data_IF_286978936696
#
_entry.id   IF_286978936696
#
_cell.length_a   1.000
_cell.length_b   1.000
_cell.length_c   1.000
_cell.angle_alpha   90.00
_cell.angle_beta   90.00
_cell.angle_gamma   90.00
#
_symmetry.space_group_name_H-M   'P 1'
#
loop_
_entity.id
_entity.type
_entity.pdbx_description
1 polymer ?
#
# COMPACT_ATOMS: atom_id res chain seq x y z
N UNK A 1 -3.32 -24.35 9.19
CA UNK A 1 -3.24 -24.36 7.92
C UNK A 1 -3.38 -22.82 7.72
N UNK A 2 -2.58 -21.73 8.29
CA UNK A 2 -2.19 -20.35 8.29
C UNK A 2 -2.47 -20.15 6.42
N UNK A 3 -3.39 -20.05 5.50
CA UNK A 3 -3.13 -19.66 3.69
C UNK A 3 -2.62 -18.25 3.71
N UNK A 4 -1.45 -18.70 2.95
CA UNK A 4 -0.62 -17.32 2.17
C UNK A 4 -1.44 -17.10 1.48
N UNK A 5 -2.67 -16.09 1.16
CA UNK A 5 -3.45 -15.52 0.63
C UNK A 5 -2.54 -13.87 -0.27
N UNK A 6 -1.68 -13.76 0.03
CA UNK A 6 -0.69 -12.81 -0.44
C UNK A 6 0.07 -13.12 -1.10
N UNK A 7 0.53 -14.13 -1.74
CA UNK A 7 1.73 -14.88 -2.53
C UNK A 7 1.98 -14.36 -3.65
N UNK A 8 2.79 -13.68 -4.27
CA UNK A 8 2.94 -12.90 -5.19
C UNK A 8 1.91 -11.30 -5.55
N UNK A 9 1.69 -11.21 -4.50
CA UNK A 9 0.75 -9.60 -4.43
C UNK A 9 1.87 -8.82 -4.06
N UNK A 10 2.45 -7.49 -4.70
CA UNK A 10 3.12 -6.74 -4.89
C UNK A 10 2.24 -5.44 -3.95
N UNK A 11 2.35 -5.11 -3.09
CA UNK A 11 1.49 -4.53 -1.80
C UNK A 11 3.05 -3.27 -1.64
N UNK A 12 2.02 -1.72 -1.79
CA UNK A 12 2.70 -0.51 -1.20
C UNK A 12 2.58 0.30 -0.22
N UNK A 13 3.29 0.36 0.93
CA UNK A 13 2.69 1.10 1.90
C UNK A 13 2.84 2.66 1.85
N UNK A 14 1.84 3.55 2.54
CA UNK A 14 1.86 4.87 2.94
C UNK A 14 1.57 5.48 3.89
N UNK A 15 2.35 5.79 4.90
CA UNK A 15 2.08 5.98 6.49
C UNK A 15 2.61 6.75 6.64
N UNK A 16 2.86 7.82 6.99
CA UNK A 16 3.40 9.00 7.72
C UNK A 16 4.31 8.53 8.95
N UNK A 17 3.59 7.86 9.75
CA UNK A 17 4.87 6.94 11.13
C UNK A 17 5.48 6.06 10.29
N UNK A 18 6.92 5.82 10.19
CA UNK A 18 7.53 4.84 9.40
C UNK A 18 7.81 3.48 10.47
N UNK A 19 7.34 4.15 11.85
CA UNK A 19 7.55 2.54 13.26
C UNK A 19 5.85 1.87 12.51
N UNK A 20 4.90 2.42 12.16
CA UNK A 20 4.12 1.77 11.81
C UNK A 20 4.28 1.01 10.53
N UNK A 21 4.17 1.59 9.66
CA UNK A 21 5.06 1.54 8.40
C UNK A 21 5.89 0.17 8.42
N UNK A 22 6.82 -0.24 8.98
CA UNK A 22 7.90 -1.42 9.33
C UNK A 22 6.61 -2.52 9.87
N UNK A 23 5.95 -1.56 10.88
CA UNK A 23 5.55 -3.12 11.65
C UNK A 23 4.39 -4.21 10.11
N UNK A 24 3.54 -3.04 9.54
CA UNK A 24 2.61 -3.42 8.19
C UNK A 24 3.74 -4.37 7.59
N UNK A 25 4.95 -3.33 7.09
CA UNK A 25 6.04 -4.48 6.17
C UNK A 25 6.11 -6.09 6.93
N UNK A 26 6.42 -6.12 8.05
CA UNK A 26 6.76 -7.51 8.60
C UNK A 26 5.53 -8.58 8.43
N UNK A 27 4.13 -7.98 8.70
CA UNK A 27 2.97 -8.72 8.88
C UNK A 27 2.46 -9.00 7.93
N UNK A 28 2.58 -8.38 6.13
CA UNK A 28 2.03 -8.25 4.67
C UNK A 28 3.77 -9.39 4.52
N UNK A 29 4.98 -9.25 4.91
CA UNK A 29 5.58 -10.21 4.41
C UNK A 29 5.23 -11.66 4.94
N UNK A 30 5.05 -11.74 6.34
CA UNK A 30 4.69 -13.15 6.56
C UNK A 30 3.18 -13.60 5.99
N UNK A 31 2.03 -12.42 5.50
CA UNK A 31 1.19 -13.38 4.99
C UNK A 31 1.64 -13.69 3.43
N UNK A 32 2.83 -13.59 2.96
CA UNK A 32 3.48 -13.63 1.89
C UNK A 32 3.51 -12.82 0.28
N UNK A 33 3.37 -11.62 1.42
CA UNK A 33 3.40 -9.95 -0.19
C UNK A 33 4.66 -9.61 -0.03
N UNK A 34 4.72 -8.75 -1.40
CA UNK A 34 6.32 -8.33 -1.51
C UNK A 34 5.85 -7.17 -1.45
N UNK A 35 6.52 -6.13 -0.41
CA UNK A 35 6.44 -4.76 -0.56
C UNK A 35 7.41 -4.21 -1.65
N UNK A 36 6.91 -3.44 -2.28
CA UNK A 36 7.77 -2.77 -3.38
C UNK A 36 7.91 -1.55 -3.39
N UNK A 37 7.56 -0.84 -2.22
CA UNK A 37 7.67 0.56 -1.74
C UNK A 37 7.46 1.40 -0.48
N UNK A 38 7.69 1.93 0.07
CA UNK A 38 7.04 2.90 1.28
C UNK A 38 7.40 4.21 1.40
N UNK A 39 6.03 5.01 1.55
CA UNK A 39 5.75 6.45 1.11
C UNK A 39 5.48 7.04 2.24
N UNK A 40 5.67 7.97 3.22
CA UNK A 40 5.55 8.34 4.32
C UNK A 40 4.26 9.97 3.92
N UNK A 41 3.83 9.95 2.35
CA UNK A 41 3.40 11.21 2.58
C UNK A 41 2.73 10.85 0.82
N UNK A 42 1.10 11.71 0.17
CA UNK A 42 0.82 10.90 -0.37
C UNK A 42 1.97 11.23 -2.38
N UNK A 43 2.21 12.66 -1.56
CA UNK A 43 3.38 12.92 -3.06
C UNK A 43 4.77 11.88 -3.08
N UNK A 44 5.29 11.10 -2.35
CA UNK A 44 5.65 10.12 -2.55
C UNK A 44 5.58 8.60 -3.19
N UNK A 45 4.06 8.82 -2.34
CA UNK A 45 3.16 7.68 -3.07
C UNK A 45 3.29 7.48 -4.31
N UNK A 46 2.51 8.84 -4.83
CA UNK A 46 2.67 9.15 -6.59
C UNK A 46 3.79 8.94 -7.16
N UNK A 47 4.77 9.29 -6.54
CA UNK A 47 6.14 9.01 -7.51
C UNK A 47 6.35 7.60 -7.49
N UNK A 48 5.91 7.25 -6.41
CA UNK A 48 6.27 5.16 -6.32
C UNK A 48 5.47 4.73 -7.85
N UNK A 49 3.71 5.13 -7.56
CA UNK A 49 3.11 4.89 -8.62
C UNK A 49 3.53 4.67 -10.26
N UNK A 50 3.93 6.31 -9.91
CA UNK A 50 4.55 6.25 -11.83
C UNK A 50 5.87 5.26 -11.89
N UNK A 51 6.20 4.66 -10.70
CA UNK A 51 7.72 4.05 -11.11
C UNK A 51 7.50 2.70 -10.89
N UNK A 52 6.66 2.13 -10.41
CA UNK A 52 6.66 0.42 -9.73
C UNK A 52 5.11 -0.06 -10.31
N UNK A 53 5.19 -0.79 -10.44
CA UNK A 53 3.75 -1.73 -10.48
C UNK A 53 3.67 -2.26 -9.27
N UNK A 54 2.36 -2.40 -8.68
CA UNK A 54 1.40 -2.58 -7.43
C UNK A 54 0.46 -3.31 -7.61
N UNK A 55 0.22 -4.63 -6.64
CA UNK A 55 -1.62 -5.18 -7.06
C UNK A 55 -2.69 -4.14 -5.71
N UNK A 56 -1.88 -3.59 -5.18
CA UNK A 56 -2.44 -3.08 -3.80
C UNK A 56 -1.34 -2.07 -3.38
N UNK A 57 -2.60 -1.16 -2.50
CA UNK A 57 -1.65 0.23 -1.91
C UNK A 57 -2.55 0.09 -0.21
N UNK A 58 -1.56 -0.07 0.94
CA UNK A 58 -1.94 0.43 1.89
C UNK A 58 -2.13 1.91 2.17
N UNK A 59 -3.49 2.25 2.87
CA UNK A 59 -3.29 3.68 2.99
C UNK A 59 -3.88 4.45 4.40
N UNK A 60 -3.25 4.47 5.49
CA UNK A 60 -3.78 5.04 6.52
C UNK A 60 -4.74 6.72 6.31
N UNK A 61 -5.75 6.35 6.78
CA UNK A 61 -6.71 7.19 6.40
C UNK A 61 -6.50 9.03 7.14
N UNK A 62 -5.65 9.09 8.01
CA UNK A 62 -4.29 10.41 8.50
C UNK A 62 -4.51 11.18 7.50
N UNK A 63 -4.10 10.73 6.45
CA UNK A 63 -4.03 11.79 4.78
C UNK A 63 -5.29 12.66 4.63
N UNK A 64 -5.66 13.73 4.98
CA UNK A 64 -6.91 14.11 5.01
C UNK A 64 -7.67 13.61 3.47
N UNK A 65 -8.77 13.40 4.20
CA UNK A 65 -10.22 13.02 3.62
C UNK A 65 -10.20 13.19 1.67
N UNK A 66 -9.64 13.74 1.23
CA UNK A 66 -9.71 14.44 -0.08
C UNK A 66 -9.04 13.75 -1.21
N UNK A 67 -8.17 12.76 -0.26
CA UNK A 67 -7.59 12.12 -1.16
C UNK A 67 -7.25 10.67 -1.24
N UNK A 68 -8.15 9.78 -0.99
CA UNK A 68 -7.54 8.50 -0.99
C UNK A 68 -8.97 7.85 -2.39
N UNK A 69 -8.95 9.19 -3.38
CA UNK A 69 -9.12 8.69 -4.39
C UNK A 69 -8.66 8.78 -5.99
N UNK A 70 -7.66 9.18 -5.02
CA UNK A 70 -6.16 9.29 -5.91
C UNK A 70 -5.43 8.05 -6.44
N UNK A 71 -5.52 7.39 -5.21
CA UNK A 71 -4.44 6.14 -5.42
C UNK A 71 -5.55 4.80 -5.34
N UNK A 72 -6.95 5.11 -5.48
CA UNK A 72 -8.05 3.76 -5.44
C UNK A 72 -8.95 4.30 -6.82
N UNK A 73 -9.05 4.20 -8.17
CA UNK A 73 -9.64 5.01 -8.75
C UNK A 73 -10.93 4.11 -8.81
N UNK A 74 -12.35 4.74 -8.69
CA UNK A 74 -13.45 3.75 -8.38
C UNK A 74 -13.36 2.92 -9.54
N UNK A 75 -13.65 1.52 -8.69
CA UNK A 75 -13.82 0.09 -9.63
C UNK A 75 -15.32 0.67 -10.24
N UNK A 76 -14.90 0.01 -11.62
CA UNK A 76 -15.81 0.90 -12.46
C UNK A 76 -17.63 0.14 -12.45
N UNK A 77 -18.67 0.59 -12.24
CA UNK A 77 -19.97 0.44 -12.04
C UNK A 77 -20.26 -0.84 -13.46
N UNK A 78 -20.31 -1.69 -13.56
CA UNK A 78 -20.57 -2.71 -14.53
C UNK A 78 -22.32 -3.53 -14.19
#
# INVERSE_FOLDING_TARGET
MTGKHLEGCRIMIVEDELLIAMALEEILQDAGATIVGMASCVADALALIEREDFDAAILDVRLDDERVTAVCPPLGSS
#
